data_IF_319923221691
#
_entry.id   IF_319923221691
#
_cell.length_a   1.000
_cell.length_b   1.000
_cell.length_c   1.000
_cell.angle_alpha   90.00
_cell.angle_beta   90.00
_cell.angle_gamma   90.00
#
_symmetry.space_group_name_H-M   'P 1'
#
loop_
_entity.id
_entity.type
_entity.pdbx_description
1 polymer ?
#
# COMPACT_ATOMS: atom_id res chain seq x y z
N UNK A 1 21.39 0.27 -7.32
CA UNK A 1 20.89 1.18 -6.15
C UNK A 1 19.16 1.56 -5.60
N UNK A 2 19.02 1.05 -5.09
CA UNK A 2 17.48 1.27 -3.98
C UNK A 2 17.46 2.12 -3.10
N UNK A 3 16.40 3.63 -3.40
CA UNK A 3 16.38 5.02 -2.96
C UNK A 3 15.10 4.62 -1.75
N UNK A 4 15.43 4.52 -0.82
CA UNK A 4 13.66 4.36 0.03
C UNK A 4 13.60 5.26 0.22
N UNK A 5 12.41 5.96 0.62
CA UNK A 5 11.98 6.87 1.07
C UNK A 5 10.89 6.66 1.82
N UNK A 6 10.49 6.87 3.36
CA UNK A 6 9.90 7.00 4.44
C UNK A 6 9.29 8.13 4.73
N UNK A 7 8.54 8.91 4.37
CA UNK A 7 7.78 10.37 4.89
C UNK A 7 6.63 10.16 5.61
N UNK A 8 7.40 10.61 7.13
CA UNK A 8 6.61 10.89 8.10
C UNK A 8 5.30 11.84 7.84
N UNK A 9 4.40 11.21 7.42
CA UNK A 9 2.93 12.16 7.19
C UNK A 9 2.00 12.47 8.11
N UNK A 10 2.76 12.92 9.14
CA UNK A 10 1.88 13.22 10.31
C UNK A 10 0.90 14.37 10.36
N UNK A 11 1.00 15.35 8.74
CA UNK A 11 0.30 16.29 8.64
C UNK A 11 -0.33 15.63 7.05
N UNK A 12 -1.61 15.24 7.04
CA UNK A 12 -2.11 14.24 5.59
C UNK A 12 -2.36 15.73 4.36
N UNK A 13 -2.42 16.83 4.86
CA UNK A 13 -3.16 17.81 3.34
C UNK A 13 -1.27 17.97 3.09
N UNK A 14 -0.76 18.79 3.48
CA UNK A 14 0.77 19.36 2.84
C UNK A 14 1.58 18.45 2.27
N UNK A 15 1.64 17.12 2.77
CA UNK A 15 2.23 15.55 2.66
C UNK A 15 2.19 14.96 1.62
N UNK A 16 0.60 15.51 1.07
CA UNK A 16 -0.54 14.77 -0.20
C UNK A 16 0.40 15.45 -2.06
N UNK A 17 0.50 17.09 -1.25
CA UNK A 17 1.06 17.34 -2.59
C UNK A 17 2.42 17.14 -3.00
N UNK A 18 3.13 17.57 -1.83
CA UNK A 18 4.67 16.85 -1.68
C UNK A 18 5.10 15.60 -2.32
N UNK A 19 4.68 14.91 -2.13
CA UNK A 19 4.79 13.36 -2.11
C UNK A 19 4.08 13.35 -3.51
N UNK A 20 3.02 13.70 -4.30
CA UNK A 20 3.08 13.51 -5.31
C UNK A 20 3.59 14.18 -6.60
N UNK A 21 4.41 15.64 -5.72
CA UNK A 21 5.02 16.43 -6.63
C UNK A 21 6.86 15.43 -6.18
N UNK A 22 7.14 14.76 -5.45
CA UNK A 22 8.15 13.84 -6.08
C UNK A 22 8.03 12.02 -6.44
N UNK A 23 6.81 11.82 -6.41
CA UNK A 23 6.08 11.00 -7.59
C UNK A 23 6.43 11.14 -9.15
N UNK A 24 6.12 12.85 -9.36
CA UNK A 24 6.15 13.04 -10.57
C UNK A 24 7.32 13.67 -11.18
N UNK A 25 8.56 13.96 -10.02
CA UNK A 25 9.97 14.03 -10.32
C UNK A 25 10.61 12.56 -10.50
N UNK A 26 9.82 11.52 -10.14
CA UNK A 26 10.50 10.28 -10.75
C UNK A 26 9.86 9.79 -12.13
N UNK A 27 8.69 10.03 -12.40
CA UNK A 27 8.15 10.39 -13.93
C UNK A 27 7.05 8.89 -13.40
N UNK A 28 6.83 9.04 -12.12
CA UNK A 28 5.66 7.52 -11.58
C UNK A 28 4.36 8.65 -12.02
N UNK A 29 3.37 7.84 -12.52
CA UNK A 29 1.91 8.26 -12.31
C UNK A 29 1.15 8.31 -10.92
N UNK A 30 1.72 7.52 -10.39
CA UNK A 30 1.07 7.57 -8.73
C UNK A 30 0.36 8.89 -8.21
N UNK A 31 -0.26 8.61 -7.65
CA UNK A 31 -1.22 9.51 -6.48
C UNK A 31 -1.56 9.41 -5.47
N UNK A 32 -1.45 10.29 -4.44
CA UNK A 32 -2.08 9.80 -3.12
C UNK A 32 -3.12 9.16 -2.65
N UNK A 33 -3.55 8.40 -2.16
CA UNK A 33 -4.49 7.27 -2.06
C UNK A 33 -5.30 7.28 -0.80
N UNK A 34 -6.03 6.89 -0.18
CA UNK A 34 -6.91 6.85 1.45
C UNK A 34 -5.61 6.91 2.19
N UNK A 35 -6.08 7.22 3.53
CA UNK A 35 -5.31 7.56 4.42
C UNK A 35 -6.20 6.49 5.55
N UNK A 36 -5.96 5.24 5.58
CA UNK A 36 -6.71 4.12 6.51
C UNK A 36 -5.73 3.22 7.03
N UNK A 37 -7.06 3.02 8.26
CA UNK A 37 -6.06 1.47 8.83
C UNK A 37 -6.86 0.45 8.00
N UNK A 38 -6.36 -0.51 7.41
CA UNK A 38 -6.19 -1.54 6.61
C UNK A 38 -5.49 -2.99 7.05
N UNK A 39 -6.25 -3.85 6.55
CA UNK A 39 -5.43 -5.20 6.16
C UNK A 39 -5.00 -5.05 4.88
N UNK A 40 -3.56 -5.97 4.78
CA UNK A 40 -2.54 -5.80 3.69
C UNK A 40 -2.18 -7.36 3.25
N UNK A 41 -1.55 -7.71 2.23
CA UNK A 41 -1.08 -8.56 2.10
C UNK A 41 0.05 -8.49 0.84
N UNK A 42 1.33 -9.09 1.07
CA UNK A 42 2.51 -9.39 -0.16
C UNK A 42 1.84 -9.82 -1.78
N UNK A 43 1.81 -8.72 -2.57
CA UNK A 43 1.64 -9.09 -4.10
C UNK A 43 2.70 -10.13 -4.55
N UNK A 44 2.43 -10.85 -4.50
CA UNK A 44 3.72 -12.04 -4.83
C UNK A 44 3.86 -12.11 -6.68
N UNK A 45 2.82 -11.48 -7.38
CA UNK A 45 3.09 -10.61 -8.87
C UNK A 45 4.12 -9.57 -8.61
N UNK A 46 4.18 -8.75 -7.64
CA UNK A 46 5.40 -7.68 -7.98
C UNK A 46 6.56 -7.91 -8.46
N UNK A 47 7.24 -6.66 -9.31
CA UNK A 47 8.80 -6.83 -9.90
C UNK A 47 9.27 -6.72 -8.82
N UNK A 48 10.14 -6.98 -7.98
CA UNK A 48 10.97 -7.06 -7.05
C UNK A 48 12.15 -6.43 -7.81
N UNK A 49 13.53 -5.45 -6.92
CA UNK A 49 14.61 -5.65 -7.14
C UNK A 49 15.22 -6.54 -6.98
N UNK A 50 15.96 -7.18 -8.01
CA UNK A 50 16.73 -8.18 -7.66
C UNK A 50 17.68 -8.69 -6.34
N UNK A 51 17.18 -7.55 -5.49
CA UNK A 51 18.37 -7.59 -3.93
C UNK A 51 17.17 -8.05 -3.13
N UNK A 52 15.83 -8.30 -3.60
CA UNK A 52 14.75 -8.63 -2.82
C UNK A 52 14.80 -9.81 -2.35
N UNK A 53 14.78 -10.20 -0.80
CA UNK A 53 14.47 -11.43 -0.46
C UNK A 53 13.01 -11.68 -0.23
N UNK A 54 12.26 -12.37 -0.97
CA UNK A 54 10.84 -12.65 -1.05
C UNK A 54 10.30 -13.60 0.29
N UNK A 55 11.44 -14.35 0.59
CA UNK A 55 11.21 -14.89 1.96
C UNK A 55 11.30 -14.40 3.06
N UNK A 56 11.41 -13.14 3.31
CA UNK A 56 11.56 -12.00 4.52
C UNK A 56 9.76 -10.86 4.31
N UNK A 57 9.37 -11.06 3.08
CA UNK A 57 8.26 -10.30 3.31
C UNK A 57 7.30 -10.95 4.55
N UNK A 58 6.41 -9.89 4.77
CA UNK A 58 5.22 -10.43 5.71
C UNK A 58 4.41 -11.59 5.16
N UNK A 59 4.13 -12.82 5.67
CA UNK A 59 3.30 -13.93 5.65
C UNK A 59 2.01 -13.54 5.98
N UNK A 60 0.84 -13.46 5.06
CA UNK A 60 -0.26 -13.46 5.41
C UNK A 60 -0.90 -11.85 5.46
N UNK A 61 -2.32 -11.88 5.83
CA UNK A 61 -2.82 -10.64 6.05
C UNK A 61 -2.38 -10.14 7.64
N UNK A 62 -1.74 -8.37 6.92
CA UNK A 62 -1.43 -7.70 8.39
C UNK A 62 -2.07 -6.06 8.36
N UNK A 63 -2.11 -5.87 9.51
CA UNK A 63 -3.04 -4.41 9.54
C UNK A 63 -2.47 -3.17 10.16
N UNK A 64 -2.57 -2.35 9.36
CA UNK A 64 -1.52 -1.03 9.82
C UNK A 64 -2.14 -0.10 9.26
N UNK A 65 -1.50 1.52 9.48
CA UNK A 65 -2.31 2.47 9.48
C UNK A 65 -1.54 2.91 8.24
N UNK A 66 -1.64 3.47 6.94
CA UNK A 66 -1.29 3.93 5.62
C UNK A 66 -1.48 5.21 4.87
N UNK A 67 -0.60 5.58 4.34
CA UNK A 67 -1.26 6.67 3.30
C UNK A 67 -1.06 5.75 1.88
N UNK A 68 -1.95 5.53 1.02
CA UNK A 68 -2.04 4.15 -0.13
C UNK A 68 -1.62 5.08 -1.33
N UNK A 69 -1.15 4.61 -2.29
CA UNK A 69 -0.97 5.27 -3.81
C UNK A 69 -1.80 4.54 -4.37
N UNK A 70 -2.28 5.52 -5.33
CA UNK A 70 -3.14 4.80 -6.56
C UNK A 70 -2.29 5.31 -7.55
N UNK A 71 -2.85 4.22 -9.00
CA UNK A 71 -2.50 4.66 -10.12
C UNK A 71 -1.06 3.46 -10.30
N UNK A 72 -0.45 2.96 -8.96
CA UNK A 72 0.29 1.69 -9.71
C UNK A 72 -0.01 0.73 -10.13
N UNK A 73 0.77 0.37 -11.10
CA UNK A 73 -0.04 -0.87 -11.59
C UNK A 73 0.81 -2.46 -11.53
N UNK A 74 0.05 -3.05 -11.67
CA UNK A 74 -0.42 -4.15 -10.62
C UNK A 74 1.34 -4.79 -9.89
N UNK A 75 1.91 -4.83 -11.22
CA UNK A 75 3.29 -5.10 -10.98
C UNK A 75 3.93 -4.16 -9.97
N UNK A 76 4.07 -2.65 -9.87
CA UNK A 76 4.68 -1.86 -9.03
C UNK A 76 4.18 -1.97 -7.07
N UNK A 77 2.49 -2.77 -7.26
CA UNK A 77 1.97 -3.03 -6.20
C UNK A 77 2.84 -3.85 -5.08
N UNK A 78 3.75 -3.65 -3.96
CA UNK A 78 4.19 -4.68 -3.23
C UNK A 78 3.69 -5.31 -2.16
N UNK A 79 2.92 -4.49 -1.42
CA UNK A 79 1.77 -4.51 0.04
C UNK A 79 0.74 -3.99 -0.85
N UNK A 80 -0.72 -4.77 -0.91
CA UNK A 80 -1.80 -4.15 -1.24
C UNK A 80 -2.84 -4.45 -0.64
N UNK A 81 -3.94 -3.81 -0.39
CA UNK A 81 -5.04 -3.73 0.41
C UNK A 81 -5.71 -5.25 -0.12
N UNK A 82 -6.33 -5.59 1.19
CA UNK A 82 -6.71 -6.98 0.82
C UNK A 82 -8.14 -6.89 1.08
N UNK A 83 -9.35 -6.87 -0.30
CA UNK A 83 -10.70 -6.81 -0.61
C UNK A 83 -11.42 -7.72 -0.27
N UNK A 84 -11.54 -7.78 0.66
CA UNK A 84 -12.64 -8.95 1.15
C UNK A 84 -13.68 -8.92 0.64
N UNK A 85 -14.47 -10.42 -0.11
CA UNK A 85 -15.80 -10.06 -0.68
C UNK A 85 -17.01 -9.19 0.33
N UNK A 86 -17.22 -9.72 1.93
CA UNK A 86 -18.05 -9.18 2.68
C UNK A 86 -17.97 -7.44 2.87
N UNK A 87 -16.31 -7.20 2.33
CA UNK A 87 -16.38 -5.74 2.59
C UNK A 87 -17.23 -5.23 1.34
N UNK A 88 -17.54 -5.71 0.48
CA UNK A 88 -18.26 -5.32 -0.59
C UNK A 88 -19.99 -5.09 -0.17
N UNK A 89 -20.09 -5.70 0.69
CA UNK A 89 -21.69 -5.47 1.48
C UNK A 89 -22.33 -4.66 2.31
N UNK A 90 -21.08 -4.57 3.60
CA UNK A 90 -21.19 -4.19 4.66
C UNK A 90 -20.79 -2.95 4.98
N UNK A 91 -20.96 -1.58 4.01
CA UNK A 91 -20.87 -0.37 4.89
C UNK A 91 -22.34 0.46 4.60
N UNK A 92 -23.50 0.21 5.09
CA UNK A 92 -24.64 0.51 5.43
C UNK A 92 -25.40 -0.40 6.12
N UNK A 93 -25.13 -0.55 7.42
CA UNK A 93 -26.51 -1.11 8.89
C UNK A 93 -26.33 0.57 9.16
N UNK A 94 -27.26 1.06 8.48
CA UNK A 94 -28.52 2.02 9.14
C UNK A 94 -29.80 0.88 8.77
N UNK A 95 -30.09 -0.07 9.67
CA UNK A 95 -31.09 -0.72 9.82
C UNK A 95 -33.05 0.05 9.88
N UNK A 96 -32.94 0.97 8.42
CA UNK A 96 -34.28 0.97 8.44
C UNK A 96 -35.15 0.22 7.70
N UNK A 97 -35.82 -0.65 8.07
CA UNK A 97 -36.70 -1.67 7.14
C UNK A 97 -38.11 -0.73 6.88
N UNK A 98 -37.14 -0.26 5.73
CA UNK A 98 -38.27 0.49 4.80
C UNK A 98 -38.00 0.20 3.16
N UNK A 99 -38.44 -1.48 3.12
CA UNK A 99 -39.10 -1.83 1.48
C UNK A 99 -39.26 -0.83 0.37
N UNK A 100 -37.78 -0.03 0.20
CA UNK A 100 -37.92 0.22 -1.55
C UNK A 100 -37.29 -0.78 -2.29
N UNK A 101 -37.96 -1.40 -3.21
CA UNK A 101 -37.38 -2.76 -4.12
C UNK A 101 -36.55 -1.41 -5.62
N UNK A 102 -36.22 -0.37 -5.31
CA UNK A 102 -34.97 0.07 -6.16
C UNK A 102 -33.89 -0.12 -6.27
N UNK A 103 -33.44 -1.11 -7.55
CA UNK A 103 -32.23 -1.86 -7.28
C UNK A 103 -31.22 -0.77 -7.35
N UNK A 104 -30.38 -1.42 -6.21
CA UNK A 104 -29.15 -0.39 -6.00
C UNK A 104 -28.05 0.01 -6.68
N UNK A 105 -27.77 0.95 -6.99
CA UNK A 105 -26.81 1.18 -7.34
C UNK A 105 -25.65 0.62 -7.51
N UNK A 106 -25.40 -0.08 -8.54
CA UNK A 106 -23.70 -1.24 -8.92
C UNK A 106 -23.11 -0.04 -7.84
N UNK A 107 -22.38 -0.37 -7.11
CA UNK A 107 -20.86 0.41 -6.30
C UNK A 107 -19.45 -0.01 -7.34
N UNK A 108 -19.04 1.50 -7.37
CA UNK A 108 -18.07 1.25 -8.05
C UNK A 108 -16.90 0.52 -8.09
N UNK A 109 -16.74 -0.28 -8.62
CA UNK A 109 -15.33 -1.18 -8.37
C UNK A 109 -14.40 -0.67 -7.17
N UNK A 110 -13.99 -0.73 -6.15
CA UNK A 110 -12.96 -0.80 -5.72
C UNK A 110 -11.74 -0.15 -6.12
N UNK A 111 -11.01 0.18 -6.76
CA UNK A 111 -9.92 0.15 -7.64
C UNK A 111 -8.48 -0.29 -6.32
N UNK A 112 -8.33 -1.22 -6.25
CA UNK A 112 -6.72 -1.66 -5.32
C UNK A 112 -5.94 -0.36 -4.97
N UNK A 113 -5.74 0.14 -4.19
CA UNK A 113 -4.62 0.53 -3.64
C UNK A 113 -3.54 0.20 -2.95
N UNK A 114 -1.94 0.11 -2.91
CA UNK A 114 -0.89 0.03 -2.66
C UNK A 114 -0.44 0.77 -1.01
N UNK A 115 -0.61 -0.04 -0.35
CA UNK A 115 0.39 0.36 1.18
C UNK A 115 1.88 0.64 1.03
N UNK A 116 2.91 -0.11 0.11
CA UNK A 116 3.94 -0.25 -0.27
C UNK A 116 3.88 -0.71 -1.91
N UNK A 117 4.23 0.19 -2.71
CA UNK A 117 4.44 0.49 -4.05
C UNK A 117 6.45 0.99 -4.36
N UNK A 118 6.33 -0.29 -5.61
CA UNK A 118 7.90 0.34 -6.04
C UNK A 118 8.27 0.23 -7.76
N UNK A 119 8.61 0.80 -8.20
CA UNK A 119 9.28 0.88 -9.51
C UNK A 119 10.22 0.90 -9.91
N UNK A 120 10.82 0.28 -10.96
CA UNK A 120 12.16 0.59 -11.37
C UNK A 120 12.50 1.97 -12.18
N UNK A 121 13.68 2.70 -11.10
CA UNK A 121 13.94 4.04 -11.90
C UNK A 121 15.37 3.80 -12.47
N UNK A 122 15.16 4.14 -13.79
CA UNK A 122 16.68 3.76 -14.77
C UNK A 122 17.57 2.42 -14.20
N UNK A 123 18.66 3.12 -13.41
CA UNK A 123 19.55 1.68 -12.98
C UNK A 123 19.06 1.26 -11.07
N UNK A 124 18.40 1.80 -10.76
CA UNK A 124 17.65 1.92 -9.32
C UNK A 124 16.49 1.00 -9.69
N UNK A 125 15.82 1.49 -8.12
CA UNK A 125 14.92 0.85 -7.75
C UNK A 125 13.96 1.88 -6.95
N UNK A 126 12.72 2.58 -6.98
CA UNK A 126 12.98 3.37 -5.92
C UNK A 126 11.14 2.65 -5.23
N UNK A 127 11.15 2.92 -3.71
CA UNK A 127 9.76 2.36 -2.65
C UNK A 127 9.53 3.50 -1.78
N UNK A 128 8.36 3.52 -1.83
CA UNK A 128 7.47 4.08 -1.32
C UNK A 128 6.78 3.40 -0.36
N UNK A 129 7.06 3.61 1.03
CA UNK A 129 6.16 3.23 2.13
C UNK A 129 4.97 4.22 2.88
N UNK A 130 3.93 4.29 2.99
CA UNK A 130 2.92 4.83 3.40
C UNK A 130 2.30 4.69 4.91
N UNK A 131 3.41 3.42 5.32
CA UNK A 131 2.99 3.45 6.70
C UNK A 131 3.32 4.50 7.40
N UNK A 132 2.53 4.80 8.28
CA UNK A 132 2.60 5.85 9.60
C UNK A 132 3.28 5.68 10.72
N UNK A 133 3.05 4.45 11.39
CA UNK A 133 3.18 3.88 12.71
C UNK A 133 4.13 2.77 12.04
N UNK A 134 5.22 2.96 12.01
CA UNK A 134 6.35 1.86 11.51
C UNK A 134 6.56 0.69 12.20
N UNK A 135 5.29 -0.92 12.27
CA UNK A 135 5.87 -1.83 13.15
C UNK A 135 6.85 -2.43 12.68
N UNK A 136 6.84 -4.13 13.20
CA UNK A 136 7.63 -5.00 12.87
C UNK A 136 7.72 -5.64 11.90
N UNK A 137 6.53 -5.57 10.62
CA UNK A 137 5.71 -5.94 9.40
C UNK A 137 6.40 -5.30 8.41
N UNK A 138 6.35 -3.51 8.53
CA UNK A 138 7.06 -2.52 7.97
C UNK A 138 8.64 -2.95 8.16
N UNK A 139 9.22 -2.73 9.14
CA UNK A 139 10.87 -3.12 9.14
C UNK A 139 11.27 -4.61 8.73
N UNK A 140 10.22 -5.58 8.48
CA UNK A 140 10.18 -6.35 8.28
C UNK A 140 10.73 -6.23 6.48
N UNK A 141 9.55 -5.62 5.73
CA UNK A 141 9.55 -5.04 4.83
C UNK A 141 10.36 -4.75 3.78
N UNK A 142 11.01 -3.51 4.98
CA UNK A 142 12.35 -3.05 4.49
C UNK A 142 13.43 -3.53 4.34
N UNK A 143 13.87 -4.47 5.33
CA UNK A 143 14.76 -5.86 5.80
C UNK A 143 15.00 -6.52 4.43
N UNK A 144 13.99 -6.57 3.97
CA UNK A 144 13.61 -7.80 2.47
C UNK A 144 13.47 -7.17 1.50
N UNK A 145 13.75 -5.97 1.32
CA UNK A 145 13.84 -5.22 0.28
C UNK A 145 15.80 -4.76 0.23
N UNK A 146 16.25 -4.17 1.07
CA UNK A 146 17.24 -4.40 1.90
C UNK A 146 18.45 -5.17 1.60
N UNK A 147 18.27 -6.46 1.84
CA UNK A 147 18.93 -7.54 1.70
C UNK A 147 19.37 -7.97 3.19
N UNK A 148 19.17 -6.98 4.66
CA UNK A 148 19.80 -7.35 5.04
C UNK A 148 18.62 -8.49 6.18
N UNK A 149 19.41 -9.08 6.70
CA UNK A 149 18.91 -10.56 7.27
C UNK A 149 18.38 -10.25 8.87
N UNK A 150 17.36 -10.85 9.55
CA UNK A 150 17.09 -10.77 10.72
C UNK A 150 17.62 -9.90 11.42
N UNK A 151 17.34 -9.23 12.40
CA UNK A 151 17.14 -8.52 13.50
C UNK A 151 17.26 -10.24 14.50
N UNK A 152 18.37 -10.44 15.56
CA UNK A 152 18.14 -11.34 16.08
C UNK A 152 16.99 -11.23 17.64
N UNK A 153 15.94 -11.73 17.62
CA UNK A 153 14.94 -11.49 18.67
C UNK A 153 15.69 -11.74 20.07
N UNK A 154 15.62 -10.82 20.50
CA UNK A 154 16.64 -10.83 22.02
C UNK A 154 15.27 -10.65 22.70
#
# INVERSE_FOLDING_TARGET
MAVYLSLDCTSPTLARAEIEGLFSAFGLPWKSGNYENNTFEFNRSSLLPKSARVELFPTGDHRFKALHVKGAQPHEQIITEVLYEEDREDQSEDESEDEDMSPRPERPERIPQAAVAGAKIANGYFVYTGDVNPGSESIQTILALCRLGNIPES
#
